data_IF_818384097808
#
_entry.id   IF_818384097808
#
_cell.length_a   1.000
_cell.length_b   1.000
_cell.length_c   1.000
_cell.angle_alpha   90.00
_cell.angle_beta   90.00
_cell.angle_gamma   90.00
#
_symmetry.space_group_name_H-M   'P 1'
#
loop_
_entity.id
_entity.type
_entity.pdbx_description
1 polymer ?
#
# COMPACT_ATOMS: atom_id res chain seq x y z
N UNK A 1 30.14 43.46 -13.65
CA UNK A 1 30.10 42.05 -13.13
C UNK A 1 28.76 41.39 -12.83
N UNK A 2 28.47 40.19 -14.16
CA UNK A 2 27.85 39.56 -14.41
C UNK A 2 27.49 38.72 -12.81
N UNK A 3 26.94 38.86 -12.66
CA UNK A 3 26.35 37.57 -11.28
C UNK A 3 25.84 36.22 -11.88
N UNK A 4 26.94 35.24 -11.60
CA UNK A 4 26.16 34.14 -12.85
C UNK A 4 25.59 33.44 -12.10
N UNK A 5 24.63 33.44 -13.27
CA UNK A 5 23.55 32.19 -13.14
C UNK A 5 24.21 30.91 -13.08
N UNK A 6 24.04 30.35 -11.80
CA UNK A 6 24.20 29.24 -11.34
C UNK A 6 23.30 28.48 -12.19
N UNK A 7 23.66 27.75 -13.09
CA UNK A 7 23.17 27.19 -14.65
C UNK A 7 22.85 25.58 -14.17
N UNK A 8 22.15 25.58 -13.07
CA UNK A 8 21.16 24.69 -12.59
C UNK A 8 20.84 23.72 -13.56
N UNK A 9 21.33 22.06 -13.72
CA UNK A 9 20.90 21.26 -15.05
C UNK A 9 19.72 21.05 -15.11
N UNK A 10 19.06 21.01 -15.80
CA UNK A 10 17.50 20.88 -15.77
C UNK A 10 17.83 19.26 -15.73
N UNK A 11 16.47 18.90 -15.04
CA UNK A 11 16.52 17.13 -14.64
C UNK A 11 16.08 16.33 -15.80
N UNK A 12 16.33 15.34 -16.47
CA UNK A 12 15.54 14.44 -17.43
C UNK A 12 14.35 13.73 -16.93
N UNK A 13 14.82 13.17 -15.64
CA UNK A 13 13.77 12.43 -14.48
C UNK A 13 13.28 13.40 -13.35
N UNK A 14 12.00 13.48 -13.30
CA UNK A 14 11.39 13.67 -11.98
C UNK A 14 10.54 12.90 -11.65
N UNK A 15 11.07 12.18 -9.86
CA UNK A 15 10.37 11.38 -9.36
C UNK A 15 9.28 12.88 -8.30
N UNK A 16 8.39 12.31 -8.43
CA UNK A 16 7.15 12.74 -7.62
C UNK A 16 5.98 11.49 -6.80
N UNK A 17 6.77 11.59 -5.39
CA UNK A 17 6.45 11.16 -4.47
C UNK A 17 5.51 11.57 -3.37
N UNK A 18 4.21 11.03 -3.83
CA UNK A 18 3.32 11.66 -2.79
C UNK A 18 3.10 11.40 -1.52
N UNK A 19 3.04 12.23 -0.59
CA UNK A 19 4.07 12.21 0.81
C UNK A 19 2.97 12.87 1.83
N UNK A 20 2.89 12.10 2.59
CA UNK A 20 2.15 13.13 4.53
C UNK A 20 2.62 11.85 5.77
N UNK A 21 3.32 12.46 6.58
CA UNK A 21 2.83 11.81 8.06
C UNK A 21 3.69 9.75 8.35
N UNK A 22 5.15 10.09 6.73
CA UNK A 22 5.26 8.50 6.87
C UNK A 22 6.81 8.88 7.36
N UNK A 23 7.06 9.25 7.91
CA UNK A 23 8.80 9.83 8.72
C UNK A 23 9.66 8.53 8.39
N UNK A 24 9.08 7.43 8.71
CA UNK A 24 9.93 6.23 8.82
C UNK A 24 10.30 5.61 7.28
N UNK A 25 9.23 5.38 6.96
CA UNK A 25 9.30 4.85 5.43
C UNK A 25 10.15 6.14 4.12
N UNK A 26 9.81 7.51 4.52
CA UNK A 26 10.94 8.80 4.06
C UNK A 26 12.15 8.02 4.02
N UNK A 27 12.50 8.01 5.40
CA UNK A 27 13.71 8.06 5.99
C UNK A 27 14.54 6.30 4.87
N UNK A 28 13.60 5.33 4.70
CA UNK A 28 14.67 3.79 3.94
C UNK A 28 14.28 4.63 2.65
N UNK A 29 12.92 5.64 1.89
CA UNK A 29 12.86 5.79 0.89
C UNK A 29 13.93 6.73 0.21
N UNK A 30 14.53 7.66 1.06
CA UNK A 30 15.49 8.32 0.77
C UNK A 30 17.16 7.79 0.35
N UNK A 31 17.36 7.33 2.12
CA UNK A 31 18.82 6.00 1.61
C UNK A 31 19.02 5.30 0.71
N UNK A 32 17.72 4.66 0.37
CA UNK A 32 17.58 3.29 -0.65
C UNK A 32 17.63 4.42 -1.89
N UNK A 33 16.69 4.87 -2.45
CA UNK A 33 16.85 5.69 -3.70
C UNK A 33 17.93 6.64 -4.14
N UNK A 34 18.74 7.31 -3.12
CA UNK A 34 20.07 7.17 -3.22
C UNK A 34 20.68 6.15 -3.29
N UNK A 35 21.13 4.92 -3.08
CA UNK A 35 22.40 4.15 -3.96
C UNK A 35 21.41 3.75 -5.53
N UNK A 36 20.11 3.76 -5.60
CA UNK A 36 19.13 3.16 -6.27
C UNK A 36 19.75 4.22 -7.81
N UNK A 37 19.95 5.31 -7.73
CA UNK A 37 19.64 6.82 -8.43
C UNK A 37 21.28 7.26 -8.13
N UNK A 38 22.26 6.43 -7.87
CA UNK A 38 23.59 7.08 -7.66
C UNK A 38 24.02 7.11 -9.29
N UNK A 39 24.26 6.32 -10.24
CA UNK A 39 24.67 6.29 -11.47
C UNK A 39 23.81 7.01 -12.84
N UNK A 40 22.49 8.00 -12.00
CA UNK A 40 22.00 9.06 -12.60
C UNK A 40 22.65 10.55 -12.39
N UNK A 41 23.18 11.79 -13.32
CA UNK A 41 23.35 12.52 -12.59
C UNK A 41 22.56 13.83 -13.34
N UNK A 42 21.10 13.88 -13.25
CA UNK A 42 20.19 14.40 -14.01
C UNK A 42 18.88 14.27 -13.78
N UNK A 43 18.95 13.72 -12.27
CA UNK A 43 17.41 13.23 -11.69
C UNK A 43 17.17 14.31 -10.43
N UNK A 44 15.79 14.60 -10.19
CA UNK A 44 15.48 14.93 -8.84
C UNK A 44 14.36 14.55 -8.44
N UNK A 45 14.09 14.59 -6.86
CA UNK A 45 12.92 13.28 -6.20
C UNK A 45 12.11 14.89 -5.26
N UNK A 46 10.90 14.60 -5.51
CA UNK A 46 10.34 15.41 -5.21
C UNK A 46 9.09 15.09 -4.04
N UNK A 47 9.39 15.21 -2.56
CA UNK A 47 8.49 14.49 -1.69
C UNK A 47 6.97 15.76 -1.67
N UNK A 48 6.03 15.40 -2.57
CA UNK A 48 4.95 16.30 -2.81
C UNK A 48 4.20 16.22 -1.52
N UNK A 49 3.94 17.06 -0.40
CA UNK A 49 3.89 17.03 0.47
C UNK A 49 2.92 17.88 1.28
N UNK A 50 1.88 17.01 1.60
CA UNK A 50 0.15 17.42 2.01
C UNK A 50 0.58 18.08 3.25
N UNK A 51 0.70 19.40 3.40
CA UNK A 51 0.94 19.88 4.59
C UNK A 51 -0.38 19.80 5.54
N UNK A 52 -1.39 19.66 4.84
CA UNK A 52 -2.85 20.38 5.32
C UNK A 52 -3.65 19.32 6.22
N UNK A 53 -4.45 19.46 7.17
CA UNK A 53 -5.20 18.67 8.22
C UNK A 53 -6.33 17.96 7.52
N UNK A 54 -6.79 17.98 5.96
CA UNK A 54 -7.92 17.46 5.31
C UNK A 54 -7.34 16.03 5.14
N UNK A 55 -8.26 15.35 4.65
CA UNK A 55 -8.01 13.40 4.21
C UNK A 55 -7.02 13.64 2.97
N UNK A 56 -5.88 12.61 2.89
CA UNK A 56 -4.74 12.48 1.79
C UNK A 56 -5.50 12.57 0.72
N UNK A 57 -5.06 13.59 -0.39
CA UNK A 57 -5.61 13.39 -1.53
C UNK A 57 -4.23 12.88 -2.86
N UNK A 58 -3.96 11.50 -2.65
CA UNK A 58 -2.72 11.08 -3.21
C UNK A 58 -2.96 11.60 -4.72
N UNK A 59 -4.00 11.31 -5.53
CA UNK A 59 -4.06 11.94 -7.08
C UNK A 59 -3.66 13.59 -7.19
N UNK A 60 -4.46 14.45 -6.14
CA UNK A 60 -3.86 15.98 -5.89
C UNK A 60 -2.75 16.39 -5.63
N UNK A 61 -1.84 15.43 -4.72
CA UNK A 61 -0.87 15.96 -4.36
C UNK A 61 0.52 15.39 -5.59
N UNK A 62 0.41 14.11 -6.70
CA UNK A 62 0.55 13.76 -7.72
C UNK A 62 0.59 15.37 -8.65
N UNK A 63 -0.38 15.37 -9.08
CA UNK A 63 -0.73 16.46 -9.78
C UNK A 63 -0.19 17.83 -9.65
N UNK A 64 -0.39 18.38 -8.13
CA UNK A 64 0.50 19.38 -7.45
C UNK A 64 2.32 18.83 -8.29
N UNK A 65 2.41 17.89 -7.75
CA UNK A 65 4.04 17.50 -8.01
C UNK A 65 4.64 18.29 -9.64
N UNK A 66 3.30 17.61 -10.34
CA UNK A 66 3.69 17.98 -12.07
C UNK A 66 3.97 19.44 -11.65
N UNK A 67 2.82 20.32 -11.58
CA UNK A 67 2.41 21.50 -11.64
C UNK A 67 4.13 22.22 -11.46
N UNK A 68 4.28 22.03 -10.15
CA UNK A 68 5.14 22.55 -9.45
C UNK A 68 6.67 22.34 -10.40
N UNK A 69 6.73 21.39 -11.01
CA UNK A 69 7.67 21.23 -11.69
C UNK A 69 7.37 21.48 -13.31
N UNK A 70 6.35 21.98 -13.70
CA UNK A 70 5.92 22.74 -14.89
C UNK A 70 6.58 24.08 -14.78
N UNK A 71 5.60 24.82 -13.45
CA UNK A 71 5.96 26.12 -13.17
C UNK A 71 7.53 26.35 -12.86
N UNK A 72 8.57 25.56 -12.57
CA UNK A 72 10.32 25.51 -12.24
C UNK A 72 11.02 25.69 -13.23
N UNK A 73 10.18 24.63 -14.71
CA UNK A 73 10.85 24.08 -15.70
C UNK A 73 10.03 24.64 -17.01
N UNK A 74 9.41 25.76 -17.36
CA UNK A 74 8.25 26.09 -17.95
C UNK A 74 8.59 25.41 -19.71
N UNK A 75 9.72 25.79 -19.87
CA UNK A 75 10.08 25.74 -21.69
C UNK A 75 10.56 23.93 -21.53
N UNK A 76 10.88 23.14 -20.74
CA UNK A 76 10.99 21.84 -20.70
C UNK A 76 10.66 20.91 -20.13
N UNK A 77 9.75 21.50 -19.23
CA UNK A 77 8.92 20.17 -18.54
C UNK A 77 7.83 19.09 -19.12
N UNK A 78 7.30 19.23 -20.61
CA UNK A 78 7.07 18.50 -21.69
C UNK A 78 8.04 17.37 -22.02
N UNK A 79 9.21 17.42 -22.06
CA UNK A 79 10.30 16.57 -22.23
C UNK A 79 10.83 15.89 -20.90
N UNK A 80 10.33 16.55 -19.80
CA UNK A 80 10.83 15.91 -18.82
C UNK A 80 10.00 14.60 -18.36
N UNK A 81 10.50 13.05 -18.08
CA UNK A 81 10.12 11.90 -17.80
C UNK A 81 9.64 12.03 -15.85
N UNK A 82 8.24 11.81 -15.85
CA UNK A 82 7.95 12.20 -14.71
C UNK A 82 7.73 10.50 -13.95
N UNK A 83 8.40 10.54 -12.63
CA UNK A 83 7.98 9.21 -12.38
C UNK A 83 7.05 9.51 -10.89
N UNK A 84 6.09 8.71 -11.15
CA UNK A 84 4.84 8.90 -9.84
C UNK A 84 5.79 7.52 -8.91
N UNK A 85 5.94 7.91 -7.74
CA UNK A 85 6.38 6.48 -7.38
C UNK A 85 5.96 6.60 -5.82
N UNK A 86 5.07 5.62 -5.51
CA UNK A 86 4.61 5.45 -3.86
C UNK A 86 5.59 5.38 -2.72
N UNK A 87 5.75 5.44 -1.98
CA UNK A 87 7.02 6.20 -0.79
C UNK A 87 6.93 4.93 -0.31
N UNK A 88 6.36 3.92 -0.01
CA UNK A 88 6.33 2.24 -0.17
C UNK A 88 6.94 1.29 -0.51
N UNK A 89 7.16 1.58 -1.92
CA UNK A 89 7.92 0.94 -2.47
C UNK A 89 8.98 1.02 -3.51
N UNK A 90 9.98 0.50 -3.39
CA UNK A 90 11.45 0.45 -3.93
C UNK A 90 12.06 -0.27 -4.21
N UNK A 91 12.40 -0.99 -5.55
CA UNK A 91 13.41 -1.89 -6.21
C UNK A 91 14.41 -2.19 -5.29
N UNK A 92 14.90 -3.59 -5.27
CA UNK A 92 15.87 -4.30 -4.39
C UNK A 92 17.07 -3.79 -5.00
N UNK A 93 17.09 -3.40 -6.78
CA UNK A 93 18.59 -3.39 -7.20
C UNK A 93 18.03 -2.02 -8.18
N UNK A 94 18.89 -2.04 -8.71
CA UNK A 94 18.67 -0.77 -10.59
C UNK A 94 18.49 -1.65 -11.58
N UNK A 95 17.04 -1.94 -10.97
CA UNK A 95 16.48 -2.71 -11.95
C UNK A 95 15.62 -2.12 -13.38
N UNK A 96 15.50 -0.69 -13.23
CA UNK A 96 14.92 0.48 -14.11
C UNK A 96 15.69 1.12 -14.43
N UNK A 97 15.55 1.88 -15.38
CA UNK A 97 16.18 3.27 -16.11
C UNK A 97 15.15 4.35 -15.99
N UNK A 98 14.42 3.84 -15.61
CA UNK A 98 13.07 5.19 -15.83
C UNK A 98 13.23 6.09 -16.78
N UNK A 99 13.35 5.17 -17.76
CA UNK A 99 13.46 6.55 -19.37
C UNK A 99 11.97 5.89 -19.69
N UNK A 100 11.34 6.42 -20.39
CA UNK A 100 10.04 6.50 -21.53
C UNK A 100 10.71 7.38 -22.51
N UNK A 101 9.02 7.38 -23.64
CA UNK A 101 9.00 8.06 -25.05
C UNK A 101 7.55 8.59 -25.19
N UNK A 102 7.28 9.37 -25.44
CA UNK A 102 6.05 9.91 -25.71
C UNK A 102 5.53 9.12 -25.91
N UNK A 103 3.94 9.55 -25.73
CA UNK A 103 3.39 8.36 -26.00
C UNK A 103 3.53 6.93 -25.45
N UNK A 104 3.82 6.65 -24.49
CA UNK A 104 4.42 5.68 -23.98
C UNK A 104 4.48 5.62 -22.24
N UNK A 105 3.31 5.27 -21.39
CA UNK A 105 3.47 5.30 -20.32
C UNK A 105 3.98 4.13 -20.04
N UNK A 106 5.01 4.09 -19.13
CA UNK A 106 5.43 2.28 -18.03
C UNK A 106 4.91 2.27 -16.58
N UNK A 107 4.70 1.06 -16.31
CA UNK A 107 4.26 0.79 -15.40
C UNK A 107 4.87 -0.49 -15.10
N UNK A 108 5.77 -0.17 -13.85
CA UNK A 108 6.89 -1.21 -13.28
C UNK A 108 6.32 -2.16 -12.15
N UNK A 109 5.47 -1.35 -11.15
CA UNK A 109 5.19 -2.54 -10.26
C UNK A 109 3.66 -2.04 -9.72
N UNK A 110 3.17 -3.08 -9.45
CA UNK A 110 1.49 -3.06 -8.99
C UNK A 110 0.33 -3.99 -9.31
N UNK A 111 -0.51 -3.43 -9.95
CA UNK A 111 -1.52 -4.46 -10.02
C UNK A 111 -1.91 -3.96 -12.09
N UNK A 112 -2.25 -5.10 -12.83
CA UNK A 112 -2.32 -4.90 -14.44
C UNK A 112 -3.79 -4.21 -14.48
N UNK A 113 -4.48 -3.84 -13.92
CA UNK A 113 -5.91 -3.31 -14.00
C UNK A 113 -5.87 -1.78 -13.54
N UNK A 114 -4.65 -1.26 -13.21
CA UNK A 114 -4.57 0.19 -12.65
C UNK A 114 -3.04 0.97 -12.82
N UNK A 115 -2.70 1.73 -13.07
CA UNK A 115 -1.51 2.28 -12.82
C UNK A 115 -0.71 3.19 -11.41
N UNK A 116 -0.99 2.11 -10.74
CA UNK A 116 -0.52 2.22 -9.23
C UNK A 116 1.22 2.43 -8.94
N UNK A 117 1.09 2.32 -8.02
CA UNK A 117 2.76 1.87 -7.42
C UNK A 117 3.62 2.94 -8.02
N UNK A 118 4.46 2.76 -9.48
CA UNK A 118 5.46 2.91 -10.02
C UNK A 118 5.22 3.29 -10.90
N UNK A 119 4.59 4.24 -11.67
CA UNK A 119 4.54 4.48 -13.07
C UNK A 119 5.72 5.88 -13.12
N UNK A 120 5.57 5.65 -14.77
CA UNK A 120 6.42 6.32 -16.08
C UNK A 120 5.66 6.92 -17.44
N UNK A 121 5.77 8.34 -16.95
CA UNK A 121 5.36 9.10 -18.17
C UNK A 121 6.15 10.15 -18.66
N UNK A 122 5.78 10.59 -19.81
CA UNK A 122 6.59 12.02 -20.02
C UNK A 122 5.12 13.18 -19.80
N UNK A 123 5.78 14.42 -18.89
CA UNK A 123 5.44 15.66 -18.99
C UNK A 123 4.15 16.17 -20.06
N UNK A 124 4.28 15.88 -21.24
CA UNK A 124 3.73 16.15 -22.62
C UNK A 124 2.69 15.10 -22.13
N UNK A 125 2.72 14.13 -22.20
CA UNK A 125 1.20 12.93 -22.28
C UNK A 125 0.68 13.20 -20.81
N UNK A 126 1.35 13.34 -19.85
CA UNK A 126 0.81 13.16 -18.35
C UNK A 126 -0.21 14.99 -18.77
N UNK A 127 0.28 15.68 -18.92
CA UNK A 127 -0.51 17.30 -19.62
C UNK A 127 -2.10 16.83 -20.25
N UNK A 128 -1.41 16.15 -21.18
CA UNK A 128 -2.47 16.01 -22.04
C UNK A 128 -3.98 15.06 -21.57
N UNK A 129 -3.65 13.97 -20.62
CA UNK A 129 -5.05 13.03 -19.81
C UNK A 129 -5.33 14.10 -18.90
N UNK A 130 -5.02 15.43 -18.81
CA UNK A 130 -5.61 16.17 -17.57
C UNK A 130 -5.03 15.11 -16.07
N UNK A 131 -3.66 14.76 -16.15
CA UNK A 131 -3.34 13.36 -15.02
C UNK A 131 -4.40 12.80 -13.88
N UNK A 132 -3.90 12.84 -13.09
CA UNK A 132 -5.13 11.66 -12.10
C UNK A 132 -6.30 12.36 -11.77
N UNK A 133 -7.48 12.03 -11.45
CA UNK A 133 -8.12 12.76 -10.61
C UNK A 133 -7.80 13.01 -9.39
N UNK A 134 -8.61 14.18 -8.59
CA UNK A 134 -8.35 14.86 -7.49
C UNK A 134 -9.13 14.12 -6.38
N UNK A 135 -9.61 13.19 -6.13
CA UNK A 135 -10.25 12.45 -5.04
C UNK A 135 -9.89 12.40 -3.61
N UNK A 136 -10.66 12.77 -2.74
CA UNK A 136 -10.68 12.29 -1.60
C UNK A 136 -10.45 11.04 -0.27
N UNK A 137 -11.06 10.46 -1.27
CA UNK A 137 -10.75 9.12 -0.96
C UNK A 137 -9.98 8.20 -1.25
N UNK A 138 -9.82 6.80 -0.36
CA UNK A 138 -8.50 5.84 -1.14
C UNK A 138 -9.46 4.86 -2.18
N UNK A 139 -8.48 4.88 -3.59
CA UNK A 139 -8.57 4.50 -4.71
C UNK A 139 -9.33 5.12 -5.84
N UNK A 140 -9.27 4.00 -6.40
CA UNK A 140 -9.82 4.85 -7.75
C UNK A 140 -9.23 5.53 -8.82
N UNK A 141 -8.31 6.33 -8.16
CA UNK A 141 -7.49 7.39 -9.11
C UNK A 141 -6.22 6.63 -9.89
N UNK A 142 -5.94 5.77 -9.62
CA UNK A 142 -4.99 5.01 -10.54
C UNK A 142 -5.76 4.09 -11.53
N UNK A 143 -6.93 3.68 -11.15
CA UNK A 143 -7.36 2.92 -12.48
C UNK A 143 -8.12 4.10 -13.55
N UNK A 144 -8.35 5.18 -13.12
CA UNK A 144 -8.73 6.80 -13.91
C UNK A 144 -7.67 6.69 -14.76
N UNK A 145 -6.22 6.90 -14.29
CA UNK A 145 -5.49 7.48 -15.21
C UNK A 145 -4.87 6.02 -16.27
N UNK A 146 -5.06 5.16 -15.85
CA UNK A 146 -5.22 3.80 -16.75
C UNK A 146 -5.83 4.06 -17.88
N UNK A 147 -7.24 4.52 -17.63
CA UNK A 147 -8.10 4.75 -18.47
C UNK A 147 -8.25 5.96 -19.66
N UNK A 148 -7.43 7.05 -19.15
CA UNK A 148 -7.31 7.88 -19.76
C UNK A 148 -5.92 7.61 -20.57
N UNK A 149 -5.20 7.16 -20.24
CA UNK A 149 -4.17 7.06 -21.45
C UNK A 149 -4.68 5.84 -22.34
N UNK A 150 -5.38 4.84 -21.91
CA UNK A 150 -6.08 4.14 -23.34
C UNK A 150 -6.88 4.92 -24.21
N UNK A 151 -7.95 5.58 -23.66
CA UNK A 151 -8.59 6.45 -23.98
C UNK A 151 -7.80 7.76 -25.18
N UNK A 152 -6.43 8.27 -24.83
CA UNK A 152 -5.74 9.11 -25.40
C UNK A 152 -4.59 8.33 -26.13
N UNK A 153 -4.48 6.60 -26.49
CA UNK A 153 -4.10 6.07 -27.34
C UNK A 153 -2.12 5.93 -27.00
N UNK A 154 -2.27 6.43 -25.38
CA UNK A 154 -0.86 6.11 -24.91
C UNK A 154 -1.17 4.79 -24.25
N UNK A 155 0.36 4.13 -25.23
CA UNK A 155 0.46 2.55 -24.64
C UNK A 155 1.23 2.43 -23.50
N UNK A 156 0.48 1.27 -22.66
CA UNK A 156 0.90 0.96 -21.61
C UNK A 156 1.72 -0.25 -21.54
N UNK A 157 3.43 0.54 -21.80
CA UNK A 157 4.03 -1.25 -21.44
C UNK A 157 4.57 -1.16 -20.18
N UNK A 158 4.39 -2.71 -19.93
CA UNK A 158 4.66 -3.56 -19.29
C UNK A 158 5.68 -4.56 -18.95
N UNK A 159 6.44 -4.24 -19.89
CA UNK A 159 7.95 -5.57 -20.54
C UNK A 159 8.07 -5.47 -19.29
N UNK A 160 8.67 -4.69 -18.35
CA UNK A 160 9.58 -4.53 -16.94
C UNK A 160 8.68 -4.38 -15.61
N UNK A 161 7.76 -5.37 -15.51
CA UNK A 161 6.23 -5.34 -14.86
C UNK A 161 6.57 -6.30 -13.69
N UNK A 162 6.74 -5.46 -12.43
CA UNK A 162 6.71 -6.65 -11.29
C UNK A 162 5.41 -6.39 -10.30
N UNK A 163 4.48 -7.56 -9.98
CA UNK A 163 3.45 -7.69 -9.49
C UNK A 163 3.36 -7.48 -8.11
N UNK A 164 2.48 -6.87 -7.20
CA UNK A 164 2.25 -7.08 -5.84
C UNK A 164 2.74 -8.27 -5.29
N UNK A 165 3.57 -7.70 -3.79
CA UNK A 165 4.27 -9.62 -3.26
C UNK A 165 5.75 -9.51 -3.55
N UNK A 166 6.15 -9.28 -5.46
CA UNK A 166 7.23 -9.59 -6.00
C UNK A 166 8.41 -9.57 -4.98
N UNK A 167 9.42 -10.18 -4.61
CA UNK A 167 10.39 -10.08 -3.78
C UNK A 167 11.65 -9.05 -4.74
N UNK A 168 11.54 -8.34 -6.04
CA UNK A 168 11.67 -7.76 -6.16
C UNK A 168 11.80 -6.20 -6.13
N UNK A 169 10.89 -5.81 -5.65
CA UNK A 169 10.05 -4.87 -4.96
C UNK A 169 10.30 -4.79 -3.49
N UNK A 170 10.75 -3.91 -2.82
CA UNK A 170 10.68 -3.68 -1.23
C UNK A 170 9.16 -3.37 -1.30
N UNK A 171 7.95 -3.41 -0.60
CA UNK A 171 7.00 -2.75 -0.69
C UNK A 171 6.42 -3.19 0.82
N UNK A 172 7.10 -1.83 1.40
CA UNK A 172 7.07 -1.52 2.91
C UNK A 172 5.12 -1.53 3.67
N UNK A 173 4.85 -2.10 4.69
CA UNK A 173 3.29 -2.21 4.92
C UNK A 173 3.21 -1.06 4.99
N UNK A 174 1.60 -0.32 4.89
CA UNK A 174 0.99 0.62 5.08
C UNK A 174 -0.59 0.47 5.89
N UNK A 175 -0.54 -0.59 6.53
CA UNK A 175 -1.61 -0.67 7.21
C UNK A 175 -2.79 -1.43 6.05
N UNK A 176 -3.95 -1.78 7.09
CA UNK A 176 -5.01 -2.40 6.29
C UNK A 176 -6.14 -1.83 6.53
N UNK A 177 -6.30 -0.63 7.23
CA UNK A 177 -7.87 0.34 6.72
C UNK A 177 -7.37 1.27 6.05
N UNK A 178 -8.74 1.78 4.66
CA UNK A 178 -8.58 2.75 3.82
C UNK A 178 -9.45 3.52 4.42
N UNK A 179 -9.79 5.07 4.15
CA UNK A 179 -10.70 5.86 3.86
C UNK A 179 -11.04 5.86 2.66
N UNK A 180 -12.41 5.64 2.17
CA UNK A 180 -13.02 5.47 1.01
C UNK A 180 -14.33 6.00 1.06
N UNK A 181 -14.41 6.66 -0.32
CA UNK A 181 -15.61 7.49 -1.00
C UNK A 181 -16.33 6.24 -1.42
N UNK A 182 -17.44 5.98 -1.19
CA UNK A 182 -18.54 5.45 -2.18
C UNK A 182 -18.57 6.39 -4.13
N UNK A 183 -18.98 7.68 -4.38
CA UNK A 183 -19.19 8.11 -4.95
C UNK A 183 -17.59 7.96 -5.96
N UNK A 184 -16.63 7.83 -5.05
CA UNK A 184 -15.33 8.01 -6.27
C UNK A 184 -15.45 6.60 -7.11
N UNK A 185 -15.93 5.05 -6.82
CA UNK A 185 -16.16 4.37 -7.78
C UNK A 185 -16.52 4.35 -8.71
N UNK A 186 -18.17 5.73 -8.72
CA UNK A 186 -18.62 5.82 -9.48
C UNK A 186 -18.56 6.95 -10.83
N UNK A 187 -17.33 7.83 -9.83
CA UNK A 187 -16.67 8.72 -10.86
C UNK A 187 -15.96 7.86 -12.01
N UNK A 188 -14.75 7.28 -11.11
CA UNK A 188 -14.08 6.43 -11.84
C UNK A 188 -14.58 5.54 -12.94
N UNK A 189 -16.28 4.80 -13.18
CA UNK A 189 -16.83 4.50 -14.18
C UNK A 189 -16.99 5.50 -14.96
N UNK A 190 -16.95 6.57 -14.42
CA UNK A 190 -17.98 7.41 -15.57
C UNK A 190 -16.62 8.71 -16.02
N UNK A 191 -15.53 8.49 -15.31
CA UNK A 191 -14.69 9.65 -15.79
C UNK A 191 -14.32 10.05 -17.26
N UNK A 192 -14.75 11.26 -17.76
CA UNK A 192 -14.66 11.92 -18.81
C UNK A 192 -13.61 13.05 -18.78
N UNK A 193 -12.46 12.76 -18.12
CA UNK A 193 -10.91 13.69 -18.13
C UNK A 193 -11.42 14.95 -17.45
N UNK A 194 -12.44 15.32 -16.73
CA UNK A 194 -13.00 16.74 -16.74
C UNK A 194 -11.68 17.24 -15.22
N UNK A 195 -12.11 16.35 -14.74
CA UNK A 195 -11.31 16.85 -13.45
C UNK A 195 -9.68 16.26 -12.77
N UNK A 196 -8.83 16.71 -12.89
CA UNK A 196 -7.52 16.46 -12.53
C UNK A 196 -6.70 18.17 -12.42
N UNK A 197 -5.70 18.01 -13.41
CA UNK A 197 -4.74 19.19 -13.38
C UNK A 197 -4.89 20.68 -12.99
N UNK A 198 -6.22 20.85 -14.39
CA UNK A 198 -7.24 21.62 -14.46
C UNK A 198 -8.02 22.10 -13.91
N UNK A 199 -8.26 21.16 -12.17
CA UNK A 199 -9.59 21.52 -11.82
C UNK A 199 -8.99 21.69 -10.21
N UNK A 200 -7.42 22.00 -10.12
CA UNK A 200 -7.02 22.60 -9.31
C UNK A 200 -6.88 23.76 -9.25
N UNK A 201 -7.39 24.49 -8.04
CA UNK A 201 -7.36 25.89 -7.72
C UNK A 201 -7.18 26.48 -6.63
N UNK A 202 -6.85 28.02 -6.43
CA UNK A 202 -6.28 28.17 -4.74
C UNK A 202 -5.06 27.50 -4.37
N UNK A 203 -4.28 27.48 -5.43
CA UNK A 203 -3.13 26.44 -4.89
C UNK A 203 -1.89 27.17 -4.28
N UNK A 204 -1.66 26.49 -2.92
CA UNK A 204 -0.89 27.84 -2.51
C UNK A 204 0.63 26.05 -2.26
N UNK A 205 1.62 26.70 -2.37
CA UNK A 205 2.83 25.62 -2.28
C UNK A 205 3.97 26.53 -2.09
N UNK A 206 5.15 25.69 -1.33
CA UNK A 206 6.81 26.13 -1.38
C UNK A 206 7.63 24.54 -1.94
N UNK A 207 8.69 24.96 -2.64
CA UNK A 207 9.48 24.16 -3.20
C UNK A 207 10.75 25.09 -1.85
N UNK A 208 11.38 23.42 -1.03
CA UNK A 208 12.34 23.55 0.40
C UNK A 208 13.04 22.19 0.23
N UNK A 209 14.68 22.28 0.61
CA UNK A 209 14.98 21.06 0.92
C UNK A 209 13.97 20.53 2.16
N UNK A 210 13.64 21.20 2.99
CA UNK A 210 13.02 20.56 4.00
C UNK A 210 11.69 20.37 4.24
N UNK A 211 11.06 19.46 5.12
CA UNK A 211 9.17 19.44 5.38
C UNK A 211 8.86 20.62 6.40
N UNK A 212 7.84 21.09 6.13
CA UNK A 212 7.02 21.76 6.98
C UNK A 212 6.83 20.97 7.83
N UNK A 213 6.71 19.67 8.17
CA UNK A 213 6.51 18.98 9.52
C UNK A 213 7.73 18.88 10.05
N UNK A 214 8.49 19.12 11.14
CA UNK A 214 9.60 18.94 12.01
C UNK A 214 9.88 17.74 12.24
N UNK A 215 9.37 16.53 12.27
CA UNK A 215 9.21 14.69 12.41
C UNK A 215 10.01 14.62 11.05
N UNK A 216 9.35 15.12 10.00
CA UNK A 216 10.39 14.48 8.61
C UNK A 216 11.43 14.59 8.48
N UNK A 217 12.39 16.00 9.51
CA UNK A 217 13.18 16.78 8.96
C UNK A 217 14.02 16.18 10.30
N UNK A 218 13.98 15.35 11.14
CA UNK A 218 14.50 14.24 12.55
C UNK A 218 15.59 13.35 11.91
N UNK A 219 15.73 12.38 10.51
CA UNK A 219 16.34 11.28 10.09
C UNK A 219 16.48 11.54 8.55
N UNK A 220 17.44 12.52 8.43
CA UNK A 220 17.91 13.10 7.14
C UNK A 220 19.02 12.84 6.31
N UNK A 221 18.94 12.62 4.88
CA UNK A 221 19.53 11.58 4.32
C UNK A 221 20.25 12.84 3.27
N UNK A 222 21.69 12.97 3.56
CA UNK A 222 21.92 14.08 2.75
C UNK A 222 22.21 13.33 1.03
N UNK A 223 21.46 14.23 0.49
CA UNK A 223 21.44 13.66 -0.92
C UNK A 223 20.97 15.26 -1.90
N UNK A 224 21.36 15.69 -2.26
CA UNK A 224 21.30 17.60 -2.82
C UNK A 224 19.95 17.23 -3.75
N UNK A 225 19.82 16.05 -4.15
CA UNK A 225 18.19 16.20 -5.33
C UNK A 225 17.33 15.52 -4.83
N UNK A 226 17.17 15.62 -3.58
CA UNK A 226 16.26 15.43 -2.85
C UNK A 226 15.35 16.91 -2.38
N UNK A 227 13.70 17.80 -2.50
CA UNK A 227 13.40 18.47 -2.09
C UNK A 227 11.72 18.28 -1.80
N UNK A 228 11.46 18.91 -0.85
CA UNK A 228 9.49 18.94 -0.69
C UNK A 228 8.82 19.99 -1.35
N UNK A 229 7.96 19.53 -2.04
CA UNK A 229 6.84 20.26 -2.70
C UNK A 229 5.58 20.79 -1.58
N UNK A 230 6.03 21.65 -0.45
CA UNK A 230 5.51 21.77 1.07
C UNK A 230 3.79 22.49 0.15
N UNK A 231 2.89 21.35 0.58
CA UNK A 231 1.48 21.90 -0.08
C UNK A 231 0.85 22.54 1.09
N UNK A 232 0.48 23.93 1.10
CA UNK A 232 0.04 24.43 2.39
C UNK A 232 -1.73 24.77 2.12
N UNK A 233 -2.10 24.76 0.59
CA UNK A 233 -2.86 24.61 0.54
C UNK A 233 -3.78 24.17 -1.31
N UNK A 234 -4.96 24.01 -1.44
CA UNK A 234 -5.27 23.56 -2.90
C UNK A 234 -6.33 23.24 -2.64
N UNK A 235 -8.07 23.40 -3.77
CA UNK A 235 -8.95 23.27 -4.04
C UNK A 235 -9.46 22.27 -5.68
N UNK A 236 -10.40 21.59 -5.14
CA UNK A 236 -10.23 20.52 -5.82
C UNK A 236 -11.80 20.69 -6.65
N UNK A 237 -12.00 20.37 -7.96
CA UNK A 237 -13.72 20.10 -8.46
C UNK A 237 -14.59 19.35 -7.45
N UNK A 238 -14.05 18.76 -6.33
CA UNK A 238 -14.80 18.12 -5.35
C UNK A 238 -14.81 18.71 -3.98
N UNK A 239 -15.18 19.52 -3.72
CA UNK A 239 -15.54 20.10 -2.39
C UNK A 239 -15.21 19.27 -1.14
N UNK A 240 -14.03 19.19 0.13
CA UNK A 240 -13.87 18.42 0.74
C UNK A 240 -15.00 18.60 1.62
N UNK A 241 -15.31 19.46 1.94
CA UNK A 241 -16.39 19.10 3.52
C UNK A 241 -17.65 18.47 2.76
N UNK A 242 -18.22 18.49 1.61
CA UNK A 242 -18.97 17.82 1.08
C UNK A 242 -18.95 16.24 0.92
N UNK A 243 -17.43 16.16 0.61
CA UNK A 243 -16.87 15.11 0.40
C UNK A 243 -16.74 14.01 1.71
N UNK A 244 -16.35 14.84 2.68
CA UNK A 244 -16.49 13.77 3.99
C UNK A 244 -17.73 13.10 4.64
N UNK A 245 -18.56 13.78 4.52
CA UNK A 245 -19.83 12.93 4.65
C UNK A 245 -20.16 11.97 4.31
N UNK A 246 -19.35 11.19 2.94
CA UNK A 246 -19.27 9.97 2.25
C UNK A 246 -18.36 9.24 2.96
N UNK A 247 -17.34 9.41 3.90
CA UNK A 247 -16.55 8.87 3.41
C UNK A 247 -16.60 7.41 4.88
N UNK A 248 -15.86 6.18 4.58
CA UNK A 248 -15.93 5.14 5.65
C UNK A 248 -14.80 4.38 5.28
N UNK A 249 -14.46 3.79 6.88
CA UNK A 249 -13.37 3.06 6.84
C UNK A 249 -13.47 1.92 6.56
N UNK A 250 -12.75 1.12 5.63
CA UNK A 250 -12.66 0.09 5.00
C UNK A 250 -11.59 -0.52 5.01
N UNK A 251 -11.81 -2.03 5.94
CA UNK A 251 -10.62 -3.03 6.09
C UNK A 251 -10.34 -3.80 4.93
N UNK A 252 -8.75 -3.56 4.19
CA UNK A 252 -8.67 -4.14 2.51
C UNK A 252 -8.91 -5.94 2.91
N UNK A 253 -9.22 -6.40 3.95
CA UNK A 253 -9.19 -7.95 3.94
C UNK A 253 -10.98 -8.36 3.46
N UNK A 254 -11.93 -7.08 3.99
CA UNK A 254 -12.92 -7.18 3.50
C UNK A 254 -13.57 -7.67 1.51
N UNK A 255 -14.81 -7.92 1.49
CA UNK A 255 -14.88 -8.24 0.13
C UNK A 255 -15.13 -6.85 -0.79
N UNK A 256 -14.54 -6.54 -1.93
CA UNK A 256 -14.67 -5.03 -2.45
C UNK A 256 -15.91 -4.54 -2.69
N UNK A 257 -17.45 -5.69 -2.64
CA UNK A 257 -18.68 -5.18 -2.29
C UNK A 257 -19.33 -4.08 -1.35
N UNK A 258 -18.01 -3.97 -0.23
CA UNK A 258 -18.06 -3.30 0.76
C UNK A 258 -17.58 -1.82 0.55
N UNK A 259 -17.14 -1.30 -0.47
CA UNK A 259 -16.44 -0.26 -1.09
C UNK A 259 -17.69 0.78 -1.50
N UNK A 260 -18.55 -0.26 -2.54
CA UNK A 260 -20.11 0.13 -3.26
C UNK A 260 -21.28 0.36 -2.01
N UNK A 261 -21.18 -0.60 -1.19
CA UNK A 261 -22.18 -0.67 -0.28
C UNK A 261 -20.73 -0.03 1.50
N UNK A 262 -20.61 0.57 1.55
CA UNK A 262 -20.07 0.65 3.02
C UNK A 262 -20.89 0.59 4.16
N UNK A 263 -21.05 0.06 5.26
CA UNK A 263 -21.14 -0.32 6.65
C UNK A 263 -21.93 1.72 6.85
N UNK A 264 -23.09 1.87 7.07
CA UNK A 264 -23.59 3.60 7.68
C UNK A 264 -22.72 3.50 8.86
N UNK A 265 -22.55 2.74 9.61
CA UNK A 265 -21.60 2.43 11.33
C UNK A 265 -20.26 2.66 10.90
N UNK A 266 -19.56 2.84 9.89
CA UNK A 266 -17.94 2.78 9.58
C UNK A 266 -17.78 4.08 9.08
N UNK A 267 -19.24 5.23 8.78
CA UNK A 267 -18.99 6.74 8.86
C UNK A 267 -17.60 6.60 9.64
N UNK A 268 -17.15 7.77 9.11
CA UNK A 268 -15.78 8.18 9.56
C UNK A 268 -15.84 10.34 9.92
N UNK A 269 -15.80 10.50 11.25
CA UNK A 269 -15.72 12.13 11.26
C UNK A 269 -14.30 12.83 10.97
N UNK A 270 -14.20 13.72 10.14
CA UNK A 270 -13.37 14.50 9.05
C UNK A 270 -11.84 14.52 9.99
N UNK A 271 -12.42 15.26 10.96
CA UNK A 271 -11.29 15.28 12.41
C UNK A 271 -10.50 13.93 12.60
N UNK A 272 -10.73 12.79 12.15
CA UNK A 272 -10.13 11.62 12.69
C UNK A 272 -9.72 10.90 11.76
N UNK A 273 -9.09 11.39 10.63
CA UNK A 273 -8.11 11.28 9.86
C UNK A 273 -6.52 10.99 9.97
N UNK A 274 -5.90 11.01 11.02
CA UNK A 274 -4.78 10.47 11.65
C UNK A 274 -4.44 9.34 11.02
N UNK A 275 -4.32 8.35 9.67
CA UNK A 275 -3.36 7.46 9.51
C UNK A 275 -2.21 7.57 10.11
N UNK A 276 -2.30 7.78 11.16
CA UNK A 276 -0.46 7.39 12.00
C UNK A 276 0.12 6.32 12.05
N UNK A 277 0.90 5.96 12.23
CA UNK A 277 1.56 4.45 12.03
C UNK A 277 1.64 3.71 13.54
N UNK A 278 1.20 4.60 14.42
CA UNK A 278 0.57 4.09 15.92
C UNK A 278 -0.87 3.02 15.92
N UNK A 279 -1.90 3.20 14.60
CA UNK A 279 -2.92 2.84 14.61
C UNK A 279 -2.68 0.99 14.08
N UNK A 280 -1.26 0.91 13.47
CA UNK A 280 -1.27 -0.51 13.33
C UNK A 280 -0.87 -1.22 14.56
N UNK A 281 -0.69 -0.68 15.91
CA UNK A 281 -0.70 -1.47 16.85
C UNK A 281 -2.01 -2.48 17.31
N UNK A 282 -2.71 -1.98 17.14
CA UNK A 282 -4.02 -2.69 17.22
C UNK A 282 -5.13 -2.97 15.91
N UNK A 283 -4.32 -3.91 15.31
CA UNK A 283 -4.67 -4.33 14.07
C UNK A 283 -5.93 -5.42 14.66
N UNK A 284 -7.45 -5.86 14.20
CA UNK A 284 -7.63 -6.84 14.73
C UNK A 284 -8.03 -8.08 14.04
N UNK A 285 -7.47 -9.26 14.96
CA UNK A 285 -7.56 -10.49 13.61
C UNK A 285 -8.53 -10.93 13.06
N UNK A 286 -8.98 -10.82 12.19
CA UNK A 286 -10.07 -11.46 11.55
C UNK A 286 -9.81 -13.00 10.87
N UNK A 287 -10.89 -14.16 11.00
CA UNK A 287 -10.39 -15.19 10.60
C UNK A 287 -10.65 -15.31 9.24
N UNK A 288 -9.51 -16.24 8.77
CA UNK A 288 -10.23 -16.82 7.38
C UNK A 288 -11.31 -17.52 7.15
N UNK A 289 -12.06 -17.59 5.84
CA UNK A 289 -13.05 -18.77 6.02
C UNK A 289 -13.16 -19.99 6.15
N UNK A 290 -11.69 -20.48 6.44
CA UNK A 290 -11.40 -21.91 6.73
C UNK A 290 -11.04 -21.74 8.48
N UNK A 291 -10.65 -20.92 9.17
CA UNK A 291 -10.48 -20.88 10.00
C UNK A 291 -12.18 -20.61 11.29
N UNK A 292 -12.92 -20.09 10.65
CA UNK A 292 -13.83 -19.66 10.98
C UNK A 292 -14.83 -20.87 10.32
N UNK A 293 -14.70 -21.44 9.62
CA UNK A 293 -15.25 -22.99 9.60
C UNK A 293 -14.52 -24.15 10.36
N UNK A 294 -13.60 -24.01 11.00
CA UNK A 294 -13.23 -24.56 11.93
C UNK A 294 -13.49 -24.37 13.50
N UNK A 295 -13.68 -23.14 13.60
CA UNK A 295 -14.11 -22.30 15.13
C UNK A 295 -15.47 -22.35 15.36
N UNK A 296 -15.69 -22.80 14.09
CA UNK A 296 -17.63 -23.28 14.10
C UNK A 296 -17.81 -24.59 14.40
N UNK A 297 -16.98 -25.57 13.76
CA UNK A 297 -16.92 -26.96 13.87
C UNK A 297 -16.44 -27.06 15.22
N UNK A 298 -15.61 -26.50 15.79
CA UNK A 298 -14.68 -26.42 17.62
C UNK A 298 -16.38 -25.75 18.37
N UNK A 299 -17.50 -25.23 17.63
CA UNK A 299 -18.55 -24.30 18.85
C UNK A 299 -17.79 -23.26 19.38
N UNK A 300 -16.55 -22.59 18.76
CA UNK A 300 -16.32 -21.57 18.89
C UNK A 300 -16.62 -20.66 18.67
N UNK A 301 -17.31 -19.35 19.08
CA UNK A 301 -18.04 -18.13 18.10
C UNK A 301 -16.72 -17.70 17.57
N UNK A 302 -16.70 -17.71 16.15
CA UNK A 302 -15.43 -16.70 15.78
C UNK A 302 -15.31 -15.20 16.50
N UNK A 303 -14.68 -15.01 16.47
CA UNK A 303 -14.10 -13.42 17.04
C UNK A 303 -15.07 -12.46 16.06
N UNK A 304 -16.06 -12.08 16.83
CA UNK A 304 -17.12 -10.76 15.92
C UNK A 304 -16.05 -9.52 16.07
N UNK A 305 -15.42 -9.50 14.19
CA UNK A 305 -14.59 -8.70 13.80
C UNK A 305 -15.03 -7.30 14.43
N UNK A 306 -16.80 -6.96 14.92
CA UNK A 306 -17.21 -5.73 15.65
C UNK A 306 -17.38 -5.28 16.66
N UNK A 307 -17.17 -6.48 17.33
CA UNK A 307 -17.15 -6.62 19.23
C UNK A 307 -16.22 -5.72 19.94
N UNK A 308 -15.63 -5.12 19.59
CA UNK A 308 -14.70 -3.69 19.63
C UNK A 308 -14.74 -2.62 19.70
N UNK A 309 -15.71 -2.38 18.76
CA UNK A 309 -16.44 -1.22 17.94
C UNK A 309 -18.00 -0.82 17.90
N UNK A 310 -18.36 -1.88 18.96
CA UNK A 310 -19.76 -1.57 20.00
C UNK A 310 -20.62 -1.99 18.86
N UNK A 311 -20.88 -3.29 18.20
CA UNK A 311 -21.95 -3.45 17.31
C UNK A 311 -22.07 -5.00 17.63
N UNK A 312 -23.46 -5.15 16.81
CA UNK A 312 -24.08 -6.62 17.05
C UNK A 312 -24.41 -6.70 15.84
N UNK A 313 -23.65 -7.87 15.04
CA UNK A 313 -23.55 -8.58 13.55
C UNK A 313 -24.93 -9.83 13.75
N UNK A 314 -25.72 -9.70 12.91
CA UNK A 314 -26.54 -10.59 12.31
C UNK A 314 -26.43 -11.50 11.43
N UNK A 315 -26.16 -13.02 12.13
CA UNK A 315 -25.37 -14.15 11.27
C UNK A 315 -26.18 -14.23 10.00
N UNK A 316 -27.38 -13.54 9.73
CA UNK A 316 -28.47 -14.19 9.10
C UNK A 316 -28.24 -13.31 7.13
N UNK A 317 -27.09 -12.45 7.26
CA UNK A 317 -26.67 -11.75 6.20
C UNK A 317 -25.71 -12.56 4.95
N UNK A 318 -26.57 -13.94 4.72
CA UNK A 318 -25.56 -14.89 3.39
C UNK A 318 -25.69 -13.67 2.52
N UNK A 319 -24.27 -13.73 1.62
CA UNK A 319 -24.78 -13.62 0.38
C UNK A 319 -25.24 -14.25 -0.46
N UNK A 320 -25.81 -14.13 -2.00
CA UNK A 320 -26.37 -15.20 -2.55
C UNK A 320 -25.17 -15.84 -2.95
N UNK A 321 -25.39 -17.33 -3.36
CA UNK A 321 -24.74 -18.18 -3.80
C UNK A 321 -24.19 -17.80 -5.14
N UNK A 322 -22.81 -17.36 -5.69
CA UNK A 322 -22.79 -17.34 -7.09
C UNK A 322 -22.56 -18.47 -8.11
N UNK A 323 -23.78 -18.26 -8.67
CA UNK A 323 -23.86 -18.82 -10.53
C UNK A 323 -22.90 -18.67 -11.42
N UNK A 324 -21.83 -19.46 -11.36
CA UNK A 324 -21.21 -19.17 -12.06
C UNK A 324 -21.57 -19.31 -13.58
N UNK A 325 -21.24 -18.12 -14.22
CA UNK A 325 -21.63 -17.19 -15.48
C UNK A 325 -20.27 -17.79 -15.97
N UNK A 326 -19.99 -19.03 -16.55
CA UNK A 326 -19.28 -19.24 -17.53
C UNK A 326 -19.58 -18.94 -19.21
N UNK A 327 -18.29 -17.92 -19.31
CA UNK A 327 -17.64 -17.31 -20.29
C UNK A 327 -16.61 -18.26 -21.47
N UNK A 328 -16.75 -18.68 -22.38
CA UNK A 328 -15.97 -19.44 -23.19
C UNK A 328 -15.21 -19.16 -23.33
N UNK A 329 -13.53 -18.84 -22.81
CA UNK A 329 -12.12 -18.19 -23.65
C UNK A 329 -11.19 -18.84 -22.45
N UNK A 330 -10.88 -20.17 -21.88
CA UNK A 330 -9.75 -20.24 -21.08
C UNK A 330 -9.23 -21.71 -21.32
N UNK A 331 -9.51 -22.08 -22.55
CA UNK A 331 -9.46 -24.40 -22.61
C UNK A 331 -7.69 -23.51 -23.21
N UNK A 332 -7.24 -23.14 -23.75
CA UNK A 332 -5.81 -22.75 -24.28
C UNK A 332 -4.47 -22.39 -23.29
N UNK A 333 -4.78 -22.40 -22.40
CA UNK A 333 -3.84 -22.46 -20.92
C UNK A 333 -3.71 -22.89 -20.12
N UNK A 334 -3.71 -24.10 -19.97
CA UNK A 334 -3.83 -25.50 -19.55
C UNK A 334 -3.04 -26.57 -19.75
N UNK A 335 -2.65 -27.27 -20.94
CA UNK A 335 -1.66 -27.70 -21.93
C UNK A 335 -0.41 -27.56 -20.95
N UNK A 336 0.16 -26.33 -21.14
CA UNK A 336 1.49 -25.99 -21.14
C UNK A 336 2.66 -25.97 -19.56
N UNK A 337 1.90 -26.96 -18.47
CA UNK A 337 2.22 -26.83 -16.96
C UNK A 337 2.41 -28.21 -16.50
N UNK A 338 1.60 -29.22 -17.67
CA UNK A 338 2.13 -30.31 -17.19
C UNK A 338 3.12 -31.30 -17.37
N UNK A 339 4.33 -31.26 -17.91
CA UNK A 339 5.39 -31.25 -17.99
C UNK A 339 6.81 -31.34 -17.18
N UNK A 340 6.48 -30.74 -16.20
CA UNK A 340 8.24 -31.12 -15.17
C UNK A 340 7.93 -31.04 -14.26
N UNK A 341 7.35 -32.28 -13.55
CA UNK A 341 6.76 -32.54 -12.15
C UNK A 341 6.55 -34.01 -12.31
N UNK A 342 7.79 -34.80 -13.32
CA UNK A 342 7.90 -36.02 -13.34
C UNK A 342 9.05 -36.84 -13.08
N UNK A 343 9.20 -36.89 -11.99
CA UNK A 343 11.19 -36.90 -11.78
C UNK A 343 11.56 -36.84 -10.54
N UNK A 344 10.72 -36.61 -9.47
CA UNK A 344 11.82 -37.74 -8.08
C UNK A 344 10.86 -38.42 -7.29
N UNK A 345 11.40 -39.67 -7.53
CA UNK A 345 11.12 -40.46 -6.10
C UNK A 345 9.93 -40.58 -4.95
N UNK A 346 8.76 -41.08 -5.00
CA UNK A 346 9.08 -42.63 -4.54
C UNK A 346 9.65 -43.18 -3.14
N UNK A 347 9.28 -43.73 -1.95
CA UNK A 347 9.45 -44.14 -1.07
C UNK A 347 9.09 -43.34 0.18
N UNK A 348 8.11 -43.59 1.05
CA UNK A 348 8.13 -45.10 1.94
C UNK A 348 6.73 -45.32 2.50
N UNK A 349 6.36 -46.37 2.26
CA UNK A 349 5.00 -47.11 2.96
C UNK A 349 5.13 -47.13 4.60
N UNK A 350 3.42 -47.66 4.76
CA UNK A 350 3.23 -48.17 6.42
C UNK A 350 3.28 -47.00 7.92
N UNK A 351 2.60 -46.77 8.44
CA UNK A 351 1.58 -48.02 9.03
C UNK A 351 0.36 -47.32 9.28
N UNK A 352 -0.61 -48.26 9.55
CA UNK A 352 -1.96 -47.76 10.61
C UNK A 352 -1.90 -48.14 11.75
N UNK A 353 -2.28 -47.23 12.62
CA UNK A 353 -3.27 -47.80 13.70
C UNK A 353 -4.06 -46.83 14.20
N UNK A 354 -5.11 -47.00 14.83
CA UNK A 354 -6.39 -46.00 15.70
C UNK A 354 -5.75 -46.25 17.25
N UNK A 355 -5.80 -45.02 17.55
CA UNK A 355 -6.76 -44.83 18.60
C UNK A 355 -7.26 -43.38 19.35
N UNK A 356 -8.32 -42.83 19.49
CA UNK A 356 -9.11 -42.44 20.69
C UNK A 356 -8.65 -40.55 21.06
N UNK A 357 -9.48 -40.00 21.28
CA UNK A 357 -9.56 -38.37 21.95
C UNK A 357 -9.37 -38.39 23.51
N UNK A 358 -8.19 -37.75 23.57
CA UNK A 358 -8.14 -36.76 24.82
C UNK A 358 -7.75 -35.10 24.27
N UNK A 359 -8.43 -34.56 25.12
CA UNK A 359 -8.59 -33.34 25.12
C UNK A 359 -6.75 -32.15 25.49
N UNK A 360 -6.79 -31.61 24.88
CA UNK A 360 -4.81 -30.86 25.15
C UNK A 360 -5.72 -29.14 24.98
N UNK A 361 -5.34 -28.44 25.87
CA UNK A 361 -5.29 -26.80 25.96
C UNK A 361 -4.85 -25.97 24.64
N UNK A 362 -5.29 -25.26 24.13
CA UNK A 362 -5.21 -24.44 22.97
C UNK A 362 -3.81 -23.96 23.16
N UNK A 363 -2.39 -23.38 22.81
CA UNK A 363 -1.53 -23.17 22.38
C UNK A 363 -1.43 -21.83 22.04
N UNK A 364 -0.80 -21.18 23.74
CA UNK A 364 -0.31 -20.01 23.46
C UNK A 364 0.55 -19.30 22.36
N UNK A 365 0.16 -19.00 21.42
CA UNK A 365 1.16 -18.50 20.45
C UNK A 365 2.23 -16.84 20.58
N UNK A 366 3.56 -17.54 20.98
CA UNK A 366 4.38 -16.70 20.81
C UNK A 366 5.67 -17.20 21.36
N UNK A 367 6.72 -18.83 21.16
CA UNK A 367 7.76 -18.85 21.20
C UNK A 367 8.23 -19.65 20.23
N UNK A 368 9.46 -19.37 19.62
CA UNK A 368 10.27 -19.56 18.65
C UNK A 368 10.39 -20.90 18.16
N UNK A 369 10.60 -21.60 17.69
CA UNK A 369 10.48 -22.96 16.86
C UNK A 369 11.87 -23.54 18.16
N UNK A 370 12.18 -24.77 18.61
CA UNK A 370 12.58 -25.26 19.60
C UNK A 370 13.65 -25.75 18.74
N UNK A 371 14.04 -25.83 17.14
CA UNK A 371 15.50 -25.37 16.51
C UNK A 371 15.76 -24.23 16.17
N UNK A 372 15.08 -22.95 16.54
CA UNK A 372 15.76 -21.81 16.67
C UNK A 372 15.80 -21.07 17.95
N UNK A 373 15.33 -21.92 18.81
CA UNK A 373 15.85 -21.46 20.38
C UNK A 373 17.42 -22.24 20.88
N UNK A 374 17.80 -23.44 20.31
CA UNK A 374 19.03 -23.73 20.21
C UNK A 374 20.31 -23.25 19.67
N UNK A 375 20.21 -22.25 18.52
CA UNK A 375 20.71 -21.38 17.59
C UNK A 375 20.60 -20.09 18.16
N UNK A 376 20.06 -19.64 19.37
CA UNK A 376 20.26 -18.24 19.53
C UNK A 376 20.62 -18.24 21.43
N UNK A 377 20.97 -19.69 21.36
CA UNK A 377 21.48 -19.89 23.19
C UNK A 377 20.57 -19.23 24.44
N UNK A 378 19.45 -19.49 24.30
CA UNK A 378 18.30 -18.46 25.21
C UNK A 378 17.91 -20.22 25.94
N UNK A 379 18.57 -20.18 27.32
CA UNK A 379 18.13 -21.13 28.14
C UNK A 379 17.06 -20.79 28.63
N UNK A 380 15.41 -21.48 28.91
CA UNK A 380 14.29 -20.72 29.26
C UNK A 380 14.27 -21.55 31.23
N UNK A 381 13.71 -19.65 31.63
CA UNK A 381 13.84 -19.80 32.85
C UNK A 381 12.54 -20.61 33.47
N UNK A 382 12.83 -21.05 34.53
CA UNK A 382 11.74 -22.19 35.22
C UNK A 382 10.56 -21.35 36.02
N UNK A 383 9.47 -21.33 35.85
CA UNK A 383 7.98 -20.71 36.48
C UNK A 383 7.84 -22.00 37.38
N UNK A 384 7.45 -21.35 38.62
CA UNK A 384 7.48 -22.07 39.98
C UNK A 384 6.03 -22.70 40.18
N UNK A 385 6.43 -24.35 39.89
CA UNK A 385 4.62 -25.21 39.82
C UNK A 385 4.31 -25.10 41.35
N UNK A 386 2.74 -25.66 41.36
CA UNK A 386 1.65 -25.73 42.36
C UNK A 386 2.06 -26.69 43.16
N UNK A 387 2.06 -26.18 44.37
CA UNK A 387 1.80 -27.08 45.32
C UNK A 387 0.90 -27.90 45.62
N UNK A 388 0.86 -29.46 45.36
CA UNK A 388 -0.60 -30.81 45.46
C UNK A 388 0.37 -31.50 46.36
N UNK A 389 0.05 -31.08 47.96
CA UNK A 389 0.15 -32.20 49.04
C UNK A 389 -0.59 -33.70 48.82
N UNK A 390 0.25 -34.74 48.53
CA UNK A 390 -0.33 -36.02 49.20
C UNK A 390 0.56 -36.34 50.09
N UNK A 391 0.37 -37.15 51.23
CA UNK A 391 1.53 -37.98 52.33
C UNK A 391 2.28 -38.90 51.31
N UNK A 392 3.39 -39.34 52.20
CA UNK A 392 3.54 -40.84 52.48
C UNK A 392 5.16 -40.60 52.67
N UNK A 393 5.50 -41.21 54.01
CA UNK A 393 6.57 -42.22 54.07
C UNK A 393 7.68 -41.74 54.67
N UNK A 394 7.83 -41.33 56.00
CA UNK A 394 8.69 -41.64 57.20
C UNK A 394 10.08 -42.54 56.63
N UNK A 395 11.51 -41.45 56.91
CA UNK A 395 12.10 -42.11 57.91
C UNK A 395 13.41 -41.22 58.30
N UNK A 396 13.50 -40.86 59.56
CA UNK A 396 15.24 -40.25 60.42
C UNK A 396 16.16 -40.22 59.77
N UNK A 397 17.18 -39.59 59.96
CA UNK A 397 18.13 -39.48 60.36
C UNK A 397 19.22 -38.34 60.80
N UNK A 398 19.21 -38.11 61.95
CA UNK A 398 20.31 -36.94 62.64
C UNK A 398 21.57 -36.71 62.27
N UNK A 399 21.71 -35.45 61.56
CA UNK A 399 22.80 -34.98 62.69
C UNK A 399 22.95 -33.41 63.34
#
# INVERSE_FOLDING_TARGET
MSVGSDNKKIPNKVFIVPYRKREEQKFFFCKYMSYIMEDFTDYEIYFSHQSDNRSFNRGATKNIGFLAIKEKYPDDYKNITFIFNDIDTIPFTKIFNYDTTIGVVKHYYGFKYTLGGIVVIKGVDFEDINGYPNYWGWGSEDSCLQKRCEKNNIVIDRSNFFPIGSPQILHLFDGITRIINKKDYIREKNDKGIDGINTIYQLQYNIDETSTNPKDNLYNVDNPNIYFINISHFQTAFDYNNETKEFYNYDLREPKKKILEPNMNRKCDADMVSQSTESWTNIPYYPTIKERKEMISLGINPPNPYENTGYNYNLNDRPPPQQAQHSQHSQQAQQAQHSQQAQHSQQAQHSQHSQQFNRKPVPQINKYSPHYANYMGIKPKATTSAKLNMNGLIRNIRR
#
